data_IF_650846513153
#
_entry.id   IF_650846513153
#
_cell.length_a   1.000
_cell.length_b   1.000
_cell.length_c   1.000
_cell.angle_alpha   90.00
_cell.angle_beta   90.00
_cell.angle_gamma   90.00
#
_symmetry.space_group_name_H-M   'P 1'
#
loop_
_entity.id
_entity.type
_entity.pdbx_description
1 polymer ?
#
# COMPACT_ATOMS: atom_id res chain seq x y z
N UNK A 1 -37.33 8.96 15.01
CA UNK A 1 -35.88 9.36 16.21
C UNK A 1 -35.39 8.10 16.41
N UNK A 2 -34.14 8.08 15.98
CA UNK A 2 -33.23 6.60 16.59
C UNK A 2 -32.95 6.96 17.56
N UNK A 3 -33.85 5.73 18.57
CA UNK A 3 -33.67 5.80 20.13
C UNK A 3 -31.96 5.31 20.32
N UNK A 4 -31.74 6.28 21.38
CA UNK A 4 -30.35 6.01 21.63
C UNK A 4 -30.33 5.07 22.48
N UNK A 5 -28.73 4.38 22.00
CA UNK A 5 -28.07 3.13 22.99
C UNK A 5 -27.94 3.14 23.97
N UNK A 6 -28.82 2.94 25.08
CA UNK A 6 -28.32 2.41 26.21
C UNK A 6 -26.64 1.81 26.16
N UNK A 7 -25.78 2.55 27.04
CA UNK A 7 -24.63 1.86 27.23
C UNK A 7 -24.60 1.29 28.41
N UNK A 8 -23.68 0.53 28.81
CA UNK A 8 -23.46 -0.23 29.91
C UNK A 8 -22.03 -0.22 30.39
N UNK A 9 -21.43 -0.09 31.72
CA UNK A 9 -19.95 0.23 32.21
C UNK A 9 -19.88 -1.63 32.54
N UNK A 10 -18.89 -1.85 31.29
CA UNK A 10 -18.43 -3.27 31.91
C UNK A 10 -18.32 -4.24 32.98
N UNK A 11 -17.62 -3.34 34.37
CA UNK A 11 -17.90 -4.02 35.76
C UNK A 11 -19.69 -4.44 36.15
N UNK A 12 -20.51 -3.28 35.37
CA UNK A 12 -21.73 -3.60 35.46
C UNK A 12 -22.13 -5.01 35.15
N UNK A 13 -21.77 -5.17 33.70
CA UNK A 13 -22.01 -6.06 33.19
C UNK A 13 -21.74 -7.77 33.16
N UNK A 14 -20.74 -7.15 34.11
CA UNK A 14 -19.83 -8.84 34.85
C UNK A 14 -20.79 -8.88 36.14
N UNK A 15 -21.06 -8.11 37.13
CA UNK A 15 -21.38 -8.23 38.03
C UNK A 15 -23.12 -8.75 38.17
N UNK A 16 -23.60 -7.69 36.76
CA UNK A 16 -25.14 -8.37 36.42
C UNK A 16 -25.10 -9.84 36.14
N UNK A 17 -23.71 -10.58 35.27
CA UNK A 17 -23.61 -12.04 34.45
C UNK A 17 -23.65 -12.87 35.92
N UNK A 18 -23.01 -12.09 37.09
CA UNK A 18 -22.44 -13.34 38.60
C UNK A 18 -24.22 -13.25 38.84
N UNK A 19 -24.63 -12.50 38.84
CA UNK A 19 -25.73 -12.14 39.69
C UNK A 19 -27.08 -12.93 39.42
N UNK A 20 -26.98 -13.13 37.80
CA UNK A 20 -27.84 -14.12 36.85
C UNK A 20 -27.06 -15.85 37.19
N UNK A 21 -26.59 -15.92 37.57
CA UNK A 21 -26.04 -17.46 38.12
C UNK A 21 -26.47 -17.69 39.45
N UNK A 22 -26.58 -16.71 40.29
CA UNK A 22 -27.43 -16.85 41.52
C UNK A 22 -28.66 -17.07 41.78
N UNK A 23 -29.67 -15.71 41.05
CA UNK A 23 -30.99 -16.01 41.12
C UNK A 23 -31.58 -16.54 39.97
N UNK A 24 -32.82 -17.70 40.31
CA UNK A 24 -33.34 -18.68 39.47
C UNK A 24 -34.20 -17.74 38.13
N UNK A 25 -34.31 -16.42 38.28
CA UNK A 25 -35.50 -15.72 37.33
C UNK A 25 -34.97 -14.31 36.73
N UNK A 26 -34.30 -15.01 35.36
CA UNK A 26 -33.53 -13.71 34.31
C UNK A 26 -34.51 -12.96 34.13
N UNK A 27 -35.82 -12.94 33.83
CA UNK A 27 -36.69 -11.96 33.77
C UNK A 27 -37.21 -10.84 34.71
N UNK A 28 -37.52 -11.98 36.24
CA UNK A 28 -37.21 -10.79 36.90
C UNK A 28 -36.06 -9.91 37.56
N UNK A 29 -34.66 -10.48 37.44
CA UNK A 29 -33.75 -9.95 37.54
C UNK A 29 -33.70 -9.00 36.60
N UNK A 30 -33.93 -8.82 35.75
CA UNK A 30 -33.53 -8.05 34.67
C UNK A 30 -34.94 -6.24 34.54
N UNK A 31 -35.90 -7.07 35.37
CA UNK A 31 -36.56 -5.55 35.86
C UNK A 31 -35.90 -5.32 36.84
N UNK A 32 -35.75 -5.98 37.66
CA UNK A 32 -34.97 -4.92 38.94
C UNK A 32 -34.10 -4.41 39.00
N UNK A 33 -32.53 -5.07 37.82
CA UNK A 33 -32.12 -3.93 37.21
C UNK A 33 -32.24 -3.11 36.30
N UNK A 34 -33.06 -2.80 36.06
CA UNK A 34 -33.99 -1.94 35.17
C UNK A 34 -33.37 -1.95 33.46
N UNK A 35 -33.18 -3.16 32.98
CA UNK A 35 -32.87 -3.42 32.03
C UNK A 35 -33.43 -4.10 30.81
N UNK A 36 -33.45 -4.17 29.35
CA UNK A 36 -34.13 -4.68 28.20
C UNK A 36 -34.37 -6.59 28.58
N UNK A 37 -35.26 -6.89 28.49
CA UNK A 37 -35.52 -8.09 28.44
C UNK A 37 -34.15 -9.15 27.57
N UNK A 38 -33.56 -10.42 28.04
CA UNK A 38 -32.44 -10.63 27.25
C UNK A 38 -31.21 -10.01 27.25
N UNK A 39 -31.03 -8.94 27.96
CA UNK A 39 -29.63 -7.92 27.98
C UNK A 39 -28.38 -8.96 28.71
N UNK A 40 -28.92 -9.89 29.86
CA UNK A 40 -27.98 -10.72 30.51
C UNK A 40 -26.97 -11.96 29.93
N UNK A 41 -28.43 -12.45 29.17
CA UNK A 41 -28.36 -13.60 28.17
C UNK A 41 -27.44 -13.33 27.02
N UNK A 42 -27.46 -11.89 26.07
CA UNK A 42 -26.49 -10.94 25.41
C UNK A 42 -25.30 -11.18 26.29
N UNK A 43 -24.96 -10.44 27.55
CA UNK A 43 -23.91 -10.27 27.53
C UNK A 43 -23.05 -11.90 28.10
N UNK A 44 -23.71 -12.56 28.44
CA UNK A 44 -23.42 -14.24 29.13
C UNK A 44 -22.31 -14.71 27.47
N UNK A 45 -23.80 -14.94 26.31
CA UNK A 45 -22.42 -15.20 25.22
C UNK A 45 -21.28 -13.92 24.94
N UNK A 46 -21.66 -13.12 24.83
CA UNK A 46 -20.18 -12.04 24.64
C UNK A 46 -19.19 -12.57 25.60
N UNK A 47 -19.06 -12.32 26.63
CA UNK A 47 -18.40 -12.66 27.83
C UNK A 47 -17.80 -14.26 27.37
N UNK A 48 -18.34 -15.09 26.87
CA UNK A 48 -18.09 -16.73 26.74
C UNK A 48 -17.14 -16.74 25.63
N UNK A 49 -17.53 -15.95 24.32
CA UNK A 49 -17.00 -15.61 23.33
C UNK A 49 -15.85 -14.87 23.29
N UNK A 50 -15.02 -14.09 24.05
CA UNK A 50 -14.49 -13.23 25.04
C UNK A 50 -13.48 -13.89 25.56
N UNK A 51 -14.42 -15.15 26.53
CA UNK A 51 -13.20 -16.08 26.94
C UNK A 51 -12.59 -16.68 26.47
N UNK A 52 -13.05 -17.88 25.59
CA UNK A 52 -12.64 -18.30 24.63
C UNK A 52 -11.53 -17.96 23.76
N UNK A 53 -12.20 -16.75 23.12
CA UNK A 53 -10.97 -16.00 22.40
C UNK A 53 -10.04 -15.81 23.07
N UNK A 54 -9.87 -15.61 24.59
CA UNK A 54 -8.48 -15.33 25.28
C UNK A 54 -7.63 -16.79 25.76
N UNK A 55 -8.53 -18.30 26.16
CA UNK A 55 -8.11 -19.53 25.96
C UNK A 55 -7.73 -19.56 24.37
N UNK A 56 -8.07 -19.25 23.55
CA UNK A 56 -7.51 -19.61 22.03
C UNK A 56 -6.04 -18.47 21.99
N UNK A 57 -5.64 -17.72 22.37
CA UNK A 57 -4.64 -16.45 22.67
C UNK A 57 -3.65 -17.00 23.41
N UNK A 58 -3.68 -17.89 24.71
CA UNK A 58 -3.01 -18.26 25.52
C UNK A 58 -2.85 -19.41 25.62
N UNK A 59 -3.50 -20.61 24.54
CA UNK A 59 -2.94 -21.70 24.53
C UNK A 59 -1.50 -21.70 23.18
N UNK A 60 -0.50 -22.37 23.86
CA UNK A 60 0.80 -22.62 23.21
C UNK A 60 0.78 -22.66 21.64
N UNK A 61 1.06 -21.89 20.42
CA UNK A 61 1.23 -22.80 19.41
C UNK A 61 1.82 -23.99 19.16
N UNK A 62 1.13 -24.90 18.25
CA UNK A 62 1.69 -25.92 18.24
C UNK A 62 3.46 -26.18 17.95
N UNK A 63 4.02 -26.68 18.13
CA UNK A 63 5.69 -26.80 18.02
C UNK A 63 5.89 -26.41 16.17
N UNK A 64 5.65 -26.98 15.53
CA UNK A 64 5.90 -26.76 14.12
C UNK A 64 5.34 -25.45 13.39
N UNK A 65 4.47 -24.80 14.52
CA UNK A 65 4.03 -23.14 13.93
C UNK A 65 5.00 -22.36 14.40
N UNK A 66 5.05 -22.20 15.42
CA UNK A 66 6.57 -21.87 16.31
C UNK A 66 7.52 -21.74 15.24
N UNK A 67 8.06 -23.27 14.77
CA UNK A 67 8.97 -23.22 13.87
C UNK A 67 9.01 -22.17 12.76
N UNK A 68 8.13 -22.51 11.58
CA UNK A 68 7.14 -21.76 10.78
C UNK A 68 7.17 -20.25 10.82
N UNK A 69 7.17 -19.90 12.00
CA UNK A 69 6.96 -18.42 12.53
C UNK A 69 8.02 -17.84 12.51
N UNK A 70 9.43 -18.33 13.46
CA UNK A 70 10.49 -17.99 13.37
C UNK A 70 11.20 -17.89 12.51
N UNK A 71 11.49 -18.75 11.49
CA UNK A 71 11.80 -19.17 10.04
C UNK A 71 11.25 -18.10 9.02
N UNK A 72 10.42 -17.54 8.95
CA UNK A 72 9.85 -16.28 8.42
C UNK A 72 10.50 -15.36 8.63
N UNK A 73 10.40 -14.77 9.99
CA UNK A 73 11.39 -13.76 10.56
C UNK A 73 12.72 -13.85 10.50
N UNK A 74 13.05 -14.80 10.26
CA UNK A 74 14.67 -15.15 9.70
C UNK A 74 14.94 -14.65 8.86
N UNK A 75 14.27 -15.03 8.14
CA UNK A 75 14.36 -14.80 6.40
C UNK A 75 14.05 -13.23 6.58
N UNK A 76 13.07 -12.94 6.45
CA UNK A 76 12.72 -11.26 6.34
C UNK A 76 13.97 -10.45 6.97
N UNK A 77 14.14 -10.81 8.45
CA UNK A 77 15.78 -9.82 8.92
C UNK A 77 16.63 -10.05 7.76
N UNK A 78 17.23 -11.58 7.34
CA UNK A 78 18.17 -11.67 6.22
C UNK A 78 17.67 -10.22 5.04
N UNK A 79 16.60 -10.58 4.55
CA UNK A 79 16.20 -9.86 3.17
C UNK A 79 16.18 -8.95 3.30
N UNK A 80 15.88 -8.15 4.71
CA UNK A 80 16.33 -6.51 5.00
C UNK A 80 17.90 -6.11 5.29
N UNK A 81 18.73 -6.88 5.92
CA UNK A 81 20.05 -6.84 5.79
C UNK A 81 20.31 -6.86 4.45
N UNK A 82 20.21 -7.74 3.45
CA UNK A 82 20.73 -7.25 2.27
C UNK A 82 20.31 -6.31 1.14
N UNK A 83 19.14 -6.22 1.71
CA UNK A 83 18.65 -4.69 0.60
C UNK A 83 19.47 -3.82 1.08
N UNK A 84 19.38 -3.54 2.86
CA UNK A 84 20.10 -2.55 3.70
C UNK A 84 21.44 -2.65 3.29
N UNK A 85 22.73 -3.26 3.18
CA UNK A 85 23.31 -3.64 2.42
C UNK A 85 23.80 -3.02 1.17
N UNK A 86 23.47 -3.34 0.03
CA UNK A 86 23.35 -2.70 -0.56
C UNK A 86 22.76 -1.42 -1.09
N UNK A 87 21.80 -0.61 -0.07
CA UNK A 87 20.99 0.67 -0.10
C UNK A 87 22.23 1.05 0.11
N UNK A 88 23.54 0.98 0.97
CA UNK A 88 24.18 2.25 1.83
C UNK A 88 24.96 3.04 1.09
N UNK A 89 25.41 2.52 0.18
CA UNK A 89 26.01 3.21 -1.59
C UNK A 89 25.24 4.64 -1.99
N UNK A 90 23.79 4.26 -1.57
CA UNK A 90 22.71 5.34 -2.26
C UNK A 90 22.03 6.49 -1.21
N UNK A 91 22.58 6.55 -0.07
CA UNK A 91 21.90 6.37 1.35
C UNK A 91 22.43 8.29 1.30
N UNK A 92 23.96 8.07 1.64
CA UNK A 92 24.34 9.28 1.45
C UNK A 92 24.29 10.27 -0.03
N UNK A 93 23.89 9.81 -0.44
CA UNK A 93 23.65 10.47 -2.27
C UNK A 93 22.46 11.72 -2.15
N UNK A 94 21.36 11.13 -1.32
CA UNK A 94 20.50 11.54 -1.23
C UNK A 94 19.38 10.96 -1.47
N UNK A 95 17.89 11.41 -0.93
CA UNK A 95 16.86 10.56 -1.34
C UNK A 95 16.42 10.53 -2.78
N UNK A 96 16.59 11.16 -3.98
CA UNK A 96 16.11 11.01 -5.14
C UNK A 96 16.74 9.93 -5.93
N UNK A 97 18.26 9.36 -5.12
CA UNK A 97 19.05 8.74 -6.38
C UNK A 97 18.83 7.21 -5.03
N UNK A 98 18.37 7.37 -3.81
CA UNK A 98 17.77 6.08 -3.13
C UNK A 98 16.80 6.00 -3.46
N UNK A 99 15.67 6.46 -3.83
CA UNK A 99 13.88 5.90 -4.64
C UNK A 99 14.90 5.78 -5.93
N UNK A 100 15.62 6.21 -6.47
CA UNK A 100 15.72 5.52 -7.68
C UNK A 100 16.16 4.05 -8.21
N UNK A 101 17.00 3.72 -7.00
CA UNK A 101 17.65 2.02 -6.47
C UNK A 101 16.32 1.60 -6.22
N UNK A 102 15.55 2.06 -5.05
CA UNK A 102 14.54 1.22 -4.80
C UNK A 102 13.58 0.95 -5.92
N UNK A 103 13.39 1.92 -6.77
CA UNK A 103 12.37 1.76 -8.02
C UNK A 103 13.07 0.63 -9.13
N UNK A 104 14.00 0.45 -9.42
CA UNK A 104 15.14 -1.25 -9.77
C UNK A 104 14.80 -2.05 -9.35
N UNK A 105 15.22 -2.13 -7.92
CA UNK A 105 15.11 -3.69 -6.81
C UNK A 105 13.66 -3.69 -6.56
N UNK A 106 12.25 -3.07 -7.09
CA UNK A 106 11.23 -3.63 -7.07
C UNK A 106 10.90 -5.20 -6.97
N UNK A 107 11.20 -5.73 -7.89
CA UNK A 107 11.61 -7.01 -8.57
C UNK A 107 11.85 -8.00 -7.43
N UNK A 108 13.00 -7.84 -6.72
CA UNK A 108 13.21 -8.93 -5.98
C UNK A 108 13.39 -8.26 -4.33
N UNK A 109 13.16 -7.18 -4.08
CA UNK A 109 12.41 -6.69 -2.97
C UNK A 109 10.75 -6.53 -2.97
N UNK A 110 10.59 -6.70 -1.59
CA UNK A 110 9.16 -5.81 -1.45
C UNK A 110 9.30 -4.66 -0.87
N UNK A 111 8.47 -3.43 -1.61
CA UNK A 111 8.78 -1.93 -0.90
C UNK A 111 8.64 -2.13 0.78
N UNK A 112 7.36 -2.83 0.85
CA UNK A 112 7.47 -2.34 2.73
C UNK A 112 9.16 -2.54 3.20
N UNK A 113 9.28 -3.86 3.08
CA UNK A 113 10.53 -4.51 3.57
C UNK A 113 12.21 -3.39 3.20
N UNK A 114 11.97 -2.97 2.17
CA UNK A 114 13.14 -1.73 1.26
C UNK A 114 12.59 -0.23 2.74
N UNK A 115 11.75 -0.17 2.15
CA UNK A 115 11.05 1.30 3.15
C UNK A 115 11.80 0.86 4.66
N UNK A 116 11.13 -0.32 5.24
CA UNK A 116 11.49 -0.46 6.50
C UNK A 116 13.01 -0.63 6.69
N UNK A 117 14.07 -0.90 6.17
CA UNK A 117 15.60 -1.06 5.84
C UNK A 117 15.73 0.21 6.32
N UNK A 118 15.34 1.13 5.20
CA UNK A 118 16.27 2.75 5.29
C UNK A 118 15.49 3.55 6.28
N UNK A 119 14.49 3.15 6.85
CA UNK A 119 13.81 3.99 8.27
C UNK A 119 12.90 4.94 6.99
N UNK A 120 12.47 4.81 6.15
CA UNK A 120 11.47 5.10 5.40
C UNK A 120 9.48 4.70 5.39
N UNK A 121 9.18 6.05 5.31
CA UNK A 121 7.33 5.88 5.35
C UNK A 121 7.60 5.33 3.76
N UNK A 122 6.13 4.37 3.16
CA UNK A 122 5.81 3.78 2.32
C UNK A 122 5.58 4.68 1.02
N UNK A 123 4.22 5.59 1.88
CA UNK A 123 3.69 6.87 1.81
C UNK A 123 4.69 8.15 0.74
N UNK A 124 5.99 8.40 1.21
CA UNK A 124 7.07 9.31 0.64
C UNK A 124 7.47 8.44 -0.48
N UNK A 125 7.90 7.12 -0.24
CA UNK A 125 8.11 6.37 -1.88
C UNK A 125 7.38 6.26 -3.18
N UNK A 126 5.79 6.15 -2.73
CA UNK A 126 5.05 5.98 -3.42
C UNK A 126 4.20 7.42 -4.22
N UNK A 127 4.46 8.37 -3.18
CA UNK A 127 4.49 9.35 -3.77
C UNK A 127 5.57 10.18 -4.98
N UNK A 128 6.82 10.01 -4.27
CA UNK A 128 7.95 10.50 -5.48
C UNK A 128 7.57 9.72 -6.80
N UNK A 129 7.06 8.23 -6.44
CA UNK A 129 7.18 7.26 -7.67
C UNK A 129 6.26 7.67 -8.53
N UNK A 130 4.98 7.86 -7.74
CA UNK A 130 3.99 8.45 -8.68
C UNK A 130 4.11 9.90 -9.40
N UNK A 131 5.06 10.80 -8.61
CA UNK A 131 4.97 12.10 -9.08
C UNK A 131 6.32 11.68 -10.49
N UNK A 132 7.45 11.07 -9.89
CA UNK A 132 8.04 11.21 -11.41
C UNK A 132 7.92 10.15 -12.39
N UNK A 133 6.54 9.11 -12.44
CA UNK A 133 6.15 8.50 -13.50
C UNK A 133 5.17 9.18 -14.10
N UNK A 134 4.20 10.23 -13.23
CA UNK A 134 3.12 10.97 -14.11
C UNK A 134 4.04 12.31 -14.60
N UNK A 135 5.14 12.75 -14.12
CA UNK A 135 6.45 13.28 -15.23
C UNK A 135 6.96 12.59 -16.20
N UNK A 136 7.22 11.34 -16.24
CA UNK A 136 7.82 10.55 -17.44
C UNK A 136 6.75 11.18 -18.45
N UNK A 137 5.19 10.03 -17.89
CA UNK A 137 3.91 9.67 -18.98
C UNK A 137 3.88 11.15 -19.36
N UNK A 138 3.61 12.48 -19.24
CA UNK A 138 3.63 13.82 -18.92
C UNK A 138 4.42 14.90 -20.63
N UNK A 139 5.89 14.11 -20.09
CA UNK A 139 6.86 14.48 -20.85
C UNK A 139 7.07 13.73 -22.21
N UNK A 140 6.66 12.37 -22.14
CA UNK A 140 5.87 11.73 -23.28
C UNK A 140 4.84 12.18 -24.34
N UNK A 141 3.66 12.33 -23.46
CA UNK A 141 2.95 13.06 -23.90
C UNK A 141 3.17 14.47 -25.03
N UNK A 142 3.62 15.07 -24.17
CA UNK A 142 4.03 16.68 -24.79
C UNK A 142 4.61 16.04 -25.66
N UNK A 143 6.06 15.35 -26.47
CA UNK A 143 6.73 15.35 -27.23
C UNK A 143 6.32 14.29 -28.47
N UNK A 144 5.52 13.73 -27.82
CA UNK A 144 5.00 12.50 -28.95
C UNK A 144 3.93 13.86 -29.48
N UNK A 145 2.95 14.78 -28.58
CA UNK A 145 2.15 15.29 -30.01
C UNK A 145 2.66 17.04 -30.35
N UNK A 146 3.80 17.28 -30.21
CA UNK A 146 5.17 17.70 -30.92
C UNK A 146 5.78 17.05 -32.01
N UNK A 147 5.47 15.77 -31.92
CA UNK A 147 5.63 14.73 -32.89
C UNK A 147 5.13 14.68 -34.00
N UNK A 148 3.77 14.61 -33.57
CA UNK A 148 2.68 14.35 -34.99
C UNK A 148 2.50 15.98 -35.39
N UNK A 149 2.63 17.08 -34.80
CA UNK A 149 2.40 18.27 -35.31
C UNK A 149 3.51 19.11 -35.83
N UNK A 150 4.85 18.42 -36.04
CA UNK A 150 5.71 18.48 -36.84
C UNK A 150 5.57 17.78 -38.25
N UNK A 151 5.37 16.10 -38.12
CA UNK A 151 5.02 15.84 -38.83
C UNK A 151 4.10 15.78 -39.88
N UNK A 152 2.83 16.37 -39.81
CA UNK A 152 2.11 17.12 -40.14
C UNK A 152 2.23 18.14 -41.12
N UNK A 153 2.56 18.68 -40.45
CA UNK A 153 3.07 20.34 -40.87
C UNK A 153 4.39 19.90 -42.28
N UNK A 154 5.05 19.42 -42.05
CA UNK A 154 6.26 18.89 -42.72
C UNK A 154 5.28 18.07 -44.46
N UNK A 155 4.37 17.70 -44.25
CA UNK A 155 3.36 17.21 -45.20
C UNK A 155 3.80 15.43 -45.07
N UNK A 156 4.14 14.96 -44.18
CA UNK A 156 4.74 13.51 -43.52
C UNK A 156 5.84 13.44 -44.68
N UNK A 157 6.90 14.60 -44.99
CA UNK A 157 7.87 14.27 -45.33
C UNK A 157 9.40 13.80 -44.23
N UNK A 158 9.18 14.32 -43.26
CA UNK A 158 9.97 14.62 -42.35
C UNK A 158 9.93 13.05 -41.39
N UNK A 159 11.27 12.47 -41.90
CA UNK A 159 11.84 11.12 -41.01
C UNK A 159 12.32 12.10 -39.57
N UNK A 160 12.69 10.94 -38.84
CA UNK A 160 13.42 10.94 -37.70
C UNK A 160 14.64 11.98 -37.27
N UNK A 161 15.35 12.29 -38.70
CA UNK A 161 16.69 13.23 -38.42
C UNK A 161 15.94 14.61 -38.53
N UNK A 162 14.77 14.83 -39.36
CA UNK A 162 14.63 16.43 -39.82
C UNK A 162 13.47 16.58 -37.85
N UNK A 163 12.58 15.35 -37.74
CA UNK A 163 12.57 15.93 -36.44
C UNK A 163 12.98 15.91 -35.43
N UNK A 164 14.03 15.67 -35.14
CA UNK A 164 14.92 15.49 -33.98
C UNK A 164 15.51 17.19 -34.45
N UNK A 165 15.82 18.17 -35.46
CA UNK A 165 16.49 19.23 -35.44
C UNK A 165 14.93 20.65 -34.96
N UNK A 166 13.73 20.08 -35.43
CA UNK A 166 12.22 20.66 -35.07
C UNK A 166 12.22 20.99 -33.58
N UNK A 167 12.33 19.31 -32.58
CA UNK A 167 12.27 19.54 -31.67
C UNK A 167 13.51 19.96 -30.70
N UNK A 168 14.57 19.91 -31.27
CA UNK A 168 15.25 20.77 -30.68
C UNK A 168 15.31 22.31 -30.47
N UNK A 169 14.87 22.89 -31.29
CA UNK A 169 14.69 23.77 -31.86
C UNK A 169 13.44 24.43 -31.21
N UNK A 170 12.56 24.06 -30.78
CA UNK A 170 11.38 23.42 -29.94
C UNK A 170 12.17 23.65 -28.38
N UNK A 171 13.11 23.54 -27.95
CA UNK A 171 13.69 23.75 -26.89
C UNK A 171 13.80 21.69 -26.12
N UNK A 172 13.17 21.02 -26.84
CA UNK A 172 13.11 19.56 -26.49
C UNK A 172 14.94 18.87 -26.81
N UNK A 173 15.03 18.79 -25.78
CA UNK A 173 16.46 17.76 -25.68
C UNK A 173 15.53 16.33 -25.98
N UNK A 174 15.74 15.19 -27.22
CA UNK A 174 15.38 14.07 -26.95
C UNK A 174 16.61 12.91 -28.32
N UNK A 175 16.43 12.21 -28.43
CA UNK A 175 17.56 11.26 -28.80
C UNK A 175 16.69 10.93 -29.92
N UNK A 176 17.37 10.40 -31.17
CA UNK A 176 16.83 9.87 -32.50
C UNK A 176 16.35 8.65 -32.29
N UNK A 177 16.85 7.81 -31.39
CA UNK A 177 16.03 5.89 -30.82
C UNK A 177 14.68 6.24 -30.47
N UNK A 178 15.10 7.30 -29.51
CA UNK A 178 13.37 7.98 -28.60
C UNK A 178 12.37 8.10 -29.77
N UNK A 179 12.85 9.36 -30.51
CA UNK A 179 11.77 9.45 -31.66
C UNK A 179 11.60 8.62 -32.78
N UNK A 180 12.48 8.04 -32.94
CA UNK A 180 11.91 6.33 -33.94
C UNK A 180 11.05 5.76 -32.91
N UNK A 181 11.26 5.74 -31.98
CA UNK A 181 10.11 4.22 -31.09
C UNK A 181 8.96 5.16 -31.08
N UNK A 182 8.84 6.62 -30.82
CA UNK A 182 7.86 7.19 -30.47
C UNK A 182 6.68 7.67 -31.32
N UNK A 183 7.18 7.76 -33.02
CA UNK A 183 7.00 7.50 -34.40
C UNK A 183 6.42 6.44 -34.54
N UNK A 184 6.72 5.17 -34.22
CA UNK A 184 6.48 3.73 -34.21
C UNK A 184 5.10 3.35 -33.58
N UNK A 185 5.25 3.78 -32.22
CA UNK A 185 3.97 4.17 -31.64
C UNK A 185 2.73 4.95 -31.46
N UNK A 186 3.58 5.70 -32.56
CA UNK A 186 2.01 6.61 -32.99
C UNK A 186 1.93 5.88 -34.86
N UNK A 187 2.08 5.24 -35.32
CA UNK A 187 1.73 4.91 -36.60
C UNK A 187 2.27 5.59 -37.56
N UNK A 188 3.33 6.26 -37.39
CA UNK A 188 3.28 7.83 -38.15
C UNK A 188 4.69 7.05 -38.88
N UNK A 189 4.42 6.86 -40.29
CA UNK A 189 5.45 7.05 -41.71
C UNK A 189 5.77 7.66 -42.72
N UNK A 190 7.16 7.98 -42.97
CA UNK A 190 7.24 9.30 -43.60
C UNK A 190 6.94 8.73 -45.60
N UNK A 191 6.55 9.56 -45.97
CA UNK A 191 6.07 9.49 -47.50
C UNK A 191 7.72 9.31 -47.73
N UNK A 192 7.45 8.36 -48.87
CA UNK A 192 8.64 8.53 -49.59
C UNK A 192 8.85 8.81 -50.67
#
# INVERSE_FOLDING_TARGET
>A
MKKQRRSYNKLFKEKAVQLSCEKKNIGKLEKELGLYPGAIYNWKIAFQKAQNANIEKDKPLKEGSKIQILEQKIKRSELKYQFFKSALKYIDQGNEILFSFMLESEKEYPVRLMCEAVNFNRDTYYTWKNQTISNKKTRKKLIKKEIVIIFHNAKRRYGTPRIKVELQNLGYKVARKTIKKYMKELNLECKV
#
